data_IF_273598678696
#
_entry.id   IF_273598678696
#
_cell.length_a   1.000
_cell.length_b   1.000
_cell.length_c   1.000
_cell.angle_alpha   90.00
_cell.angle_beta   90.00
_cell.angle_gamma   90.00
#
_symmetry.space_group_name_H-M   'P 1'
#
loop_
_entity.id
_entity.type
_entity.pdbx_description
1 polymer ?
#
# COMPACT_ATOMS: atom_id res chain seq x y z
N UNK A 1 -0.70 -26.92 3.80
CA UNK A 1 0.34 -25.36 3.68
C UNK A 1 -0.63 -24.46 3.11
N UNK A 2 -0.62 -23.17 4.10
CA UNK A 2 -1.46 -21.94 3.50
C UNK A 2 -0.52 -21.23 1.93
N UNK A 3 -1.24 -20.78 1.24
CA UNK A 3 -0.26 -20.33 0.21
C UNK A 3 -0.67 -18.38 0.78
N UNK A 4 0.59 -17.89 0.41
CA UNK A 4 0.54 -16.26 0.45
C UNK A 4 1.04 -15.34 0.03
N UNK A 5 -0.25 -14.07 -0.48
CA UNK A 5 0.33 -13.16 -1.78
C UNK A 5 0.30 -12.38 -1.17
N UNK A 6 1.45 -11.11 -1.01
CA UNK A 6 1.65 -9.80 -0.59
C UNK A 6 1.11 -9.04 -2.00
N UNK A 7 0.28 -8.04 -1.76
CA UNK A 7 -0.14 -7.30 -3.04
C UNK A 7 0.18 -5.23 -2.78
N UNK A 8 0.99 -5.06 -2.97
CA UNK A 8 1.41 -3.49 -2.80
C UNK A 8 0.99 -2.69 -4.09
N UNK A 9 1.08 -1.57 -3.92
CA UNK A 9 -0.07 -0.97 -4.44
C UNK A 9 1.13 0.54 -4.43
N UNK A 10 1.80 1.04 -5.50
CA UNK A 10 2.41 2.79 -5.15
C UNK A 10 1.13 3.87 -5.61
N UNK A 11 1.38 4.49 -4.80
CA UNK A 11 0.66 5.88 -4.30
C UNK A 11 -0.61 5.73 -4.72
N UNK A 12 -1.41 4.69 -3.84
CA UNK A 12 -2.43 4.09 -3.65
C UNK A 12 -3.25 5.58 -2.53
N UNK A 13 -4.37 5.89 -2.99
CA UNK A 13 -4.99 7.01 -2.37
C UNK A 13 -6.08 6.28 -1.68
N UNK A 14 -6.41 6.35 -0.19
CA UNK A 14 -7.52 5.90 0.32
C UNK A 14 -8.94 6.29 0.06
N UNK A 15 -8.89 7.78 -0.81
CA UNK A 15 -10.17 8.04 -0.61
C UNK A 15 -10.52 7.60 -2.15
N UNK A 16 -10.33 6.98 -2.71
CA UNK A 16 -10.63 6.64 -4.25
C UNK A 16 -10.84 5.11 -4.43
N UNK A 17 -10.95 4.34 -3.31
CA UNK A 17 -11.34 2.94 -2.76
C UNK A 17 -12.76 3.16 -1.91
N UNK A 18 -13.84 2.29 -2.33
CA UNK A 18 -15.06 2.68 -1.81
C UNK A 18 -14.86 1.55 -0.49
N UNK A 19 -14.50 0.76 -0.38
CA UNK A 19 -14.33 0.02 0.70
C UNK A 19 -13.97 1.06 2.03
N UNK A 20 -13.12 2.14 1.74
CA UNK A 20 -12.84 3.00 2.53
C UNK A 20 -14.10 4.64 2.10
N UNK A 21 -14.89 4.48 1.85
CA UNK A 21 -16.16 5.42 1.69
C UNK A 21 -16.00 6.04 0.45
N UNK A 22 -14.92 5.80 -0.38
CA UNK A 22 -14.90 6.73 -1.90
C UNK A 22 -16.61 6.70 -2.58
N UNK A 23 -17.12 7.73 -3.20
CA UNK A 23 -18.14 7.85 -3.37
C UNK A 23 -18.63 7.24 -4.83
N UNK A 24 -17.40 6.62 -5.69
CA UNK A 24 -17.72 6.13 -6.68
C UNK A 24 -17.33 4.73 -6.67
N UNK A 25 -18.43 3.82 -6.22
CA UNK A 25 -17.98 2.12 -5.97
C UNK A 25 -17.39 1.40 -7.29
N UNK A 26 -17.35 2.02 -8.59
CA UNK A 26 -17.11 1.04 -9.82
C UNK A 26 -15.81 0.97 -9.97
N UNK A 27 -14.94 1.94 -8.90
CA UNK A 27 -13.73 2.27 -9.47
C UNK A 27 -12.83 0.80 -8.95
N UNK A 28 -13.10 0.17 -7.90
CA UNK A 28 -12.09 -0.95 -7.02
C UNK A 28 -13.47 -1.87 -6.56
N UNK A 29 -13.98 -2.60 -7.57
CA UNK A 29 -14.72 -3.53 -7.53
C UNK A 29 -14.02 -4.44 -6.81
N UNK A 30 -13.39 -4.98 -7.25
CA UNK A 30 -12.05 -6.36 -6.84
C UNK A 30 -11.61 -6.21 -5.13
N UNK A 31 -11.41 -4.85 -5.06
CA UNK A 31 -10.61 -4.42 -3.87
C UNK A 31 -11.57 -4.22 -2.83
N UNK A 32 -12.64 -3.56 -3.09
CA UNK A 32 -14.05 -4.09 -2.46
C UNK A 32 -14.54 -5.38 -1.73
N UNK A 33 -14.61 -6.18 -2.88
CA UNK A 33 -15.07 -7.60 -2.64
C UNK A 33 -13.80 -8.19 -1.77
N UNK A 34 -12.73 -8.32 -1.80
CA UNK A 34 -11.96 -8.57 -0.87
C UNK A 34 -11.73 -7.72 0.37
N UNK A 35 -12.15 -6.76 0.53
CA UNK A 35 -12.35 -6.06 1.80
C UNK A 35 -14.15 -6.58 2.66
N UNK A 36 -14.68 -6.87 1.76
CA UNK A 36 -16.37 -7.19 2.00
C UNK A 36 -15.88 -8.94 2.64
N UNK A 37 -15.38 -9.41 1.99
CA UNK A 37 -14.66 -11.10 2.56
C UNK A 37 -13.96 -11.21 3.46
N UNK A 38 -13.27 -10.33 3.88
CA UNK A 38 -12.21 -10.11 4.35
C UNK A 38 -12.46 -9.71 6.01
N UNK A 39 -10.44 -8.97 6.30
CA UNK A 39 -10.80 -7.74 7.08
C UNK A 39 -9.96 -6.24 6.55
N UNK A 40 -11.01 -5.39 7.06
CA UNK A 40 -10.15 -4.02 6.46
C UNK A 40 -9.89 -3.26 8.24
N UNK A 41 -8.71 -2.85 7.25
CA UNK A 41 -7.77 -1.85 8.63
C UNK A 41 -7.99 -0.37 8.10
N UNK A 42 -9.13 0.03 9.03
CA UNK A 42 -9.62 1.62 8.57
C UNK A 42 -8.46 2.52 8.84
N UNK A 43 -7.53 1.98 10.16
CA UNK A 43 -6.33 2.81 10.94
C UNK A 43 -5.01 2.27 10.48
N UNK A 44 -4.69 2.04 9.34
CA UNK A 44 -3.09 1.82 8.67
C UNK A 44 -2.57 2.58 8.25
N UNK A 45 -1.03 3.23 9.10
CA UNK A 45 -0.51 4.14 8.54
C UNK A 45 1.22 3.25 7.54
N UNK A 46 1.36 3.95 6.99
CA UNK A 46 2.54 3.73 6.18
C UNK A 46 4.13 4.35 7.36
N UNK A 47 5.25 3.49 7.35
CA UNK A 47 6.18 4.54 8.13
C UNK A 47 6.57 5.92 7.76
N UNK A 48 6.53 5.48 6.02
CA UNK A 48 6.44 6.61 5.61
C UNK A 48 5.69 7.65 4.34
N UNK A 49 6.25 8.52 3.68
CA UNK A 49 4.98 8.87 2.71
C UNK A 49 5.78 9.35 1.33
N UNK A 50 7.19 8.28 1.39
CA UNK A 50 8.36 8.32 0.52
C UNK A 50 8.55 6.51 0.11
N UNK A 51 7.82 5.97 -0.98
CA UNK A 51 8.56 4.94 -1.24
C UNK A 51 9.54 4.33 -1.20
N UNK A 52 11.06 5.05 -0.79
CA UNK A 52 12.18 4.48 -0.45
C UNK A 52 12.32 4.67 1.08
N UNK A 53 11.17 5.07 2.12
CA UNK A 53 11.81 4.86 2.83
C UNK A 53 10.27 3.71 3.82
N UNK A 54 9.67 3.70 2.73
CA UNK A 54 8.50 2.66 3.44
C UNK A 54 8.85 1.32 2.71
N UNK A 55 9.20 1.26 1.33
CA UNK A 55 9.34 -0.18 1.16
C UNK A 55 11.19 -0.86 1.15
N UNK A 56 12.34 0.11 1.59
CA UNK A 56 13.48 0.00 1.62
C UNK A 56 13.88 -1.02 2.69
N UNK A 57 13.90 -2.50 2.21
CA UNK A 57 14.71 -3.78 3.35
C UNK A 57 16.80 -2.94 3.92
N UNK A 58 17.03 -2.22 3.18
CA UNK A 58 18.27 -1.79 3.73
C UNK A 58 18.60 -0.09 3.81
N UNK A 59 18.23 0.13 5.19
CA UNK A 59 18.60 2.08 4.99
C UNK A 59 19.93 2.05 5.21
N UNK A 60 20.98 1.08 4.95
CA UNK A 60 22.23 1.78 5.48
C UNK A 60 23.68 1.26 4.22
N UNK A 61 23.15 0.82 2.84
CA UNK A 61 23.87 0.40 2.13
C UNK A 61 23.98 1.76 1.43
N UNK A 62 24.63 2.72 1.70
CA UNK A 62 25.27 3.54 0.84
C UNK A 62 25.68 2.97 -0.62
N UNK A 63 25.17 3.10 -1.26
CA UNK A 63 25.78 3.08 -3.08
C UNK A 63 27.43 4.04 -3.24
N UNK A 64 28.92 3.33 -2.75
CA UNK A 64 29.65 4.65 -2.72
C UNK A 64 29.30 4.76 -4.52
N UNK A 65 29.47 6.21 -4.27
CA UNK A 65 29.48 7.16 -5.09
C UNK A 65 28.13 7.76 -6.09
N UNK A 66 27.09 7.38 -5.42
CA UNK A 66 25.22 8.42 -5.84
C UNK A 66 25.79 9.42 -4.85
N UNK A 67 25.18 10.78 -5.94
CA UNK A 67 25.24 11.79 -5.36
C UNK A 67 24.05 11.69 -4.15
N UNK A 68 23.93 12.08 -2.65
CA UNK A 68 22.84 12.96 -2.11
C UNK A 68 22.02 13.57 -2.53
N UNK A 69 20.62 13.67 -2.85
CA UNK A 69 20.05 14.51 -3.74
C UNK A 69 19.66 15.02 -1.98
#
# INVERSE_FOLDING_TARGET
>A
MVKIIFIAIDTLRTDRLHCYGAPQKTISPNIDALAENGVLFENMFADNNVTQFTCNPYPYIKKRGLPSF
#
